data_IF_280208259686
#
_entry.id   IF_280208259686
#
_cell.length_a   1.000
_cell.length_b   1.000
_cell.length_c   1.000
_cell.angle_alpha   90.00
_cell.angle_beta   90.00
_cell.angle_gamma   90.00
#
_symmetry.space_group_name_H-M   'P 1'
#
loop_
_entity.id
_entity.type
_entity.pdbx_description
1 polymer ?
#
# COMPACT_ATOMS: atom_id res chain seq x y z
N UNK A 1 -1.82 -21.69 50.45
CA UNK A 1 -1.87 -21.10 52.26
C UNK A 1 -0.66 -20.65 52.58
N UNK A 2 -0.02 -19.46 52.67
CA UNK A 2 0.27 -18.66 53.70
C UNK A 2 1.87 -18.64 53.68
N UNK A 3 2.54 -17.91 54.08
CA UNK A 3 2.22 -16.47 53.86
C UNK A 3 3.69 -15.69 54.01
N UNK A 4 3.58 -14.06 53.33
CA UNK A 4 4.20 -12.96 54.63
C UNK A 4 5.17 -13.06 55.14
N UNK A 5 6.27 -12.03 54.54
CA UNK A 5 6.36 -10.60 55.04
C UNK A 5 6.94 -9.82 54.34
N UNK A 6 7.04 -8.55 53.59
CA UNK A 6 8.36 -7.73 53.87
C UNK A 6 8.28 -6.59 55.34
N UNK A 7 8.96 -5.67 55.46
CA UNK A 7 8.77 -4.57 55.60
C UNK A 7 9.77 -3.57 54.88
N UNK A 8 9.58 -2.36 54.51
CA UNK A 8 10.35 -0.65 54.41
C UNK A 8 10.16 0.04 55.76
N UNK A 9 10.98 0.88 55.77
CA UNK A 9 10.58 2.48 56.05
C UNK A 9 11.66 3.11 55.41
N UNK A 10 10.76 4.57 55.41
CA UNK A 10 11.15 5.54 54.73
C UNK A 10 12.14 6.60 55.54
N UNK A 11 12.01 8.25 55.66
CA UNK A 11 13.04 9.06 55.07
C UNK A 11 12.84 9.96 56.32
N UNK A 12 13.66 11.13 56.08
CA UNK A 12 14.03 12.39 56.56
C UNK A 12 14.93 13.14 56.34
N UNK A 13 15.59 14.62 56.03
CA UNK A 13 15.03 15.71 56.20
C UNK A 13 15.85 16.63 56.66
N UNK A 14 16.25 17.85 55.84
CA UNK A 14 16.30 19.08 56.96
C UNK A 14 16.36 20.37 55.54
N UNK A 15 15.74 21.23 55.43
CA UNK A 15 14.74 22.27 55.84
C UNK A 15 15.90 23.46 56.76
N UNK A 16 15.27 24.82 55.98
CA UNK A 16 15.16 25.97 56.34
C UNK A 16 13.96 26.88 55.95
N UNK A 17 13.29 27.66 56.81
CA UNK A 17 12.17 28.32 56.23
C UNK A 17 12.90 29.68 56.57
N UNK A 18 12.07 30.64 57.21
CA UNK A 18 10.41 31.34 56.39
C UNK A 18 10.57 32.47 56.30
N UNK A 19 9.54 33.46 55.57
CA UNK A 19 9.06 34.77 55.75
C UNK A 19 8.06 34.93 54.95
N UNK A 20 7.34 36.08 55.07
CA UNK A 20 6.05 36.32 54.87
C UNK A 20 5.77 37.41 53.87
N UNK A 21 4.41 37.14 53.13
CA UNK A 21 3.69 38.52 52.99
C UNK A 21 3.25 38.60 51.58
N UNK A 22 2.42 38.88 50.66
CA UNK A 22 1.13 39.36 49.79
C UNK A 22 1.29 40.48 48.68
N UNK A 23 -0.03 40.18 48.63
CA UNK A 23 -1.18 40.42 47.36
C UNK A 23 -0.70 40.89 46.21
N UNK A 24 -1.51 40.65 44.98
CA UNK A 24 -1.90 41.33 44.06
C UNK A 24 -3.19 42.57 44.54
N UNK A 25 -3.21 43.52 43.59
CA UNK A 25 -3.64 43.28 41.98
C UNK A 25 -2.98 44.57 41.26
N UNK A 26 -3.42 44.16 39.97
CA UNK A 26 -4.70 45.14 39.19
C UNK A 26 -4.72 44.69 37.85
N UNK A 27 -6.17 45.03 37.77
CA UNK A 27 -6.91 45.13 36.04
C UNK A 27 -6.88 46.48 36.18
N UNK A 28 -6.70 47.34 35.08
CA UNK A 28 -8.07 48.88 34.96
C UNK A 28 -7.42 48.43 33.51
N UNK A 29 -8.82 48.61 32.43
CA UNK A 29 -9.87 49.60 31.97
C UNK A 29 -9.01 50.83 31.57
N UNK A 30 -9.85 51.25 30.58
CA UNK A 30 -10.91 51.09 29.66
C UNK A 30 -11.23 52.97 28.91
N UNK A 31 -11.90 53.25 27.73
CA UNK A 31 -12.53 54.26 27.38
C UNK A 31 -13.58 53.81 26.46
N UNK A 32 -14.32 53.77 26.92
CA UNK A 32 -15.77 53.81 26.24
C UNK A 32 -16.03 55.28 25.59
N UNK A 33 -16.62 55.74 24.25
CA UNK A 33 -17.95 56.08 24.33
C UNK A 33 -18.27 56.88 22.91
N UNK A 34 -19.19 56.84 22.78
CA UNK A 34 -20.26 57.07 21.74
C UNK A 34 -19.86 56.79 20.11
N UNK A 35 -20.91 56.48 19.11
CA UNK A 35 -22.53 56.20 19.77
C UNK A 35 -22.93 57.12 18.10
N UNK A 36 -24.21 55.80 17.59
CA UNK A 36 -25.53 56.15 17.17
C UNK A 36 -26.42 54.88 16.16
N UNK A 37 -27.39 55.09 16.84
CA UNK A 37 -28.70 53.90 16.52
C UNK A 37 -29.10 54.51 15.16
N UNK A 38 -29.53 53.18 14.16
CA UNK A 38 -30.43 52.86 14.41
C UNK A 38 -31.73 53.52 13.33
N UNK A 39 -32.81 52.82 12.31
CA UNK A 39 -33.00 51.46 12.43
C UNK A 39 -34.13 51.31 10.48
N UNK A 40 -34.12 49.90 10.07
CA UNK A 40 -35.60 49.79 10.12
C UNK A 40 -35.80 48.41 9.73
N UNK A 41 -36.51 47.76 10.68
CA UNK A 41 -37.80 47.19 11.45
C UNK A 41 -38.72 46.53 9.99
N UNK A 42 -39.48 45.73 10.92
CA UNK A 42 -40.69 45.10 10.29
C UNK A 42 -40.55 43.68 9.43
N UNK A 43 -40.75 42.51 10.19
CA UNK A 43 -41.57 42.03 11.42
C UNK A 43 -43.23 41.33 10.94
N UNK A 44 -43.26 40.27 11.23
CA UNK A 44 -44.60 39.67 12.24
C UNK A 44 -44.54 38.02 12.53
N UNK A 45 -44.42 38.24 13.77
CA UNK A 45 -45.08 36.71 14.39
C UNK A 45 -46.46 36.66 14.75
N UNK A 46 -47.08 35.19 14.46
CA UNK A 46 -47.69 35.14 15.88
C UNK A 46 -49.28 34.13 15.30
N UNK A 47 -49.89 33.15 16.07
CA UNK A 47 -49.51 31.44 16.58
C UNK A 47 -50.56 30.91 16.46
N UNK A 48 -50.17 29.16 16.66
CA UNK A 48 -51.20 28.33 16.98
C UNK A 48 -52.50 28.67 17.84
N UNK A 49 -53.80 27.67 17.72
CA UNK A 49 -54.35 26.95 18.72
C UNK A 49 -54.24 25.68 18.60
N UNK A 50 -54.61 25.38 20.17
CA UNK A 50 -54.48 24.18 20.94
C UNK A 50 -55.74 23.41 20.90
N UNK A 51 -55.76 22.14 21.03
CA UNK A 51 -57.15 20.97 21.89
C UNK A 51 -56.81 19.84 21.84
N UNK A 52 -56.61 19.16 23.31
CA UNK A 52 -57.28 18.36 24.11
C UNK A 52 -58.46 17.66 23.83
N UNK A 53 -58.67 16.57 24.17
CA UNK A 53 -58.44 15.62 25.49
C UNK A 53 -58.78 13.95 25.36
N UNK A 54 -57.95 13.42 26.35
CA UNK A 54 -58.57 11.83 26.75
C UNK A 54 -59.45 10.59 26.44
N UNK A 55 -59.19 9.79 26.71
CA UNK A 55 -59.34 8.66 27.46
C UNK A 55 -58.93 7.13 27.03
N UNK A 56 -58.77 6.08 27.96
CA UNK A 56 -59.29 4.85 28.00
C UNK A 56 -60.35 4.38 28.55
N UNK A 57 -60.21 3.38 29.05
CA UNK A 57 -60.11 1.54 28.72
C UNK A 57 -60.79 0.51 28.73
N UNK A 58 -60.38 -0.58 28.08
CA UNK A 58 -61.27 -1.54 27.95
C UNK A 58 -60.95 -2.94 27.72
N UNK A 59 -61.29 -3.92 28.21
CA UNK A 59 -60.38 -5.39 28.85
C UNK A 59 -61.39 -6.27 26.93
N UNK A 60 -60.14 -7.15 26.75
CA UNK A 60 -60.70 -8.28 26.74
C UNK A 60 -59.28 -9.60 26.40
N UNK A 61 -59.26 -10.42 27.72
CA UNK A 61 -58.06 -11.63 27.40
C UNK A 61 -58.82 -12.81 26.73
N UNK A 62 -58.46 -13.26 26.10
CA UNK A 62 -58.66 -14.68 25.61
C UNK A 62 -57.23 -15.66 25.48
N UNK A 63 -56.74 -16.67 26.08
CA UNK A 63 -55.36 -17.67 25.86
C UNK A 63 -56.07 -18.23 24.76
N UNK A 64 -54.95 -18.88 23.82
CA UNK A 64 -55.39 -20.24 22.91
C UNK A 64 -53.54 -20.18 22.45
N UNK A 65 -53.33 -21.54 21.82
CA UNK A 65 -51.81 -21.74 21.93
C UNK A 65 -51.40 -21.73 20.56
N UNK A 66 -49.56 -21.86 20.60
CA UNK A 66 -48.80 -22.11 19.01
C UNK A 66 -48.55 -23.36 19.26
N UNK A 67 -48.33 -23.93 18.03
CA UNK A 67 -47.52 -23.20 17.06
C UNK A 67 -47.78 -24.17 15.80
N UNK A 68 -47.31 -23.36 14.86
CA UNK A 68 -47.09 -23.19 13.55
C UNK A 68 -46.18 -22.69 12.81
N UNK A 69 -45.30 -23.57 12.30
CA UNK A 69 -44.20 -22.49 11.03
C UNK A 69 -44.65 -21.74 10.06
N UNK A 70 -44.01 -20.66 10.14
CA UNK A 70 -44.13 -20.13 9.01
C UNK A 70 -42.58 -18.97 8.86
N UNK A 71 -42.16 -18.62 7.62
CA UNK A 71 -40.45 -18.32 7.38
C UNK A 71 -40.70 -16.82 7.57
N UNK A 72 -39.93 -16.56 8.33
CA UNK A 72 -39.29 -15.33 8.67
C UNK A 72 -37.63 -14.42 7.75
N UNK A 73 -37.73 -13.53 7.17
CA UNK A 73 -36.92 -13.21 6.23
C UNK A 73 -35.95 -12.33 7.13
N UNK A 74 -34.09 -12.42 6.91
CA UNK A 74 -33.09 -11.96 7.09
C UNK A 74 -33.15 -10.79 8.16
N UNK A 75 -32.33 -10.60 9.06
CA UNK A 75 -31.88 -9.31 9.52
C UNK A 75 -30.18 -9.78 9.61
N UNK A 76 -29.21 -9.99 8.87
CA UNK A 76 -28.23 -9.63 8.63
C UNK A 76 -27.69 -8.93 9.65
N UNK A 77 -26.70 -9.02 10.48
CA UNK A 77 -25.83 -8.41 11.19
C UNK A 77 -24.64 -7.86 10.31
N UNK A 78 -24.95 -6.54 10.00
CA UNK A 78 -23.68 -5.65 9.22
C UNK A 78 -22.54 -5.31 10.00
N UNK A 79 -21.93 -6.40 9.53
CA UNK A 79 -19.97 -6.06 10.40
C UNK A 79 -19.52 -4.57 9.29
N UNK A 80 -19.03 -3.65 10.39
CA UNK A 80 -18.54 -2.61 9.44
C UNK A 80 -17.56 -3.45 8.50
N UNK A 81 -17.75 -2.82 7.58
CA UNK A 81 -16.77 -3.37 6.14
C UNK A 81 -17.02 -4.09 5.09
N UNK A 82 -18.50 -4.65 5.14
CA UNK A 82 -18.60 -5.22 3.90
C UNK A 82 -18.35 -5.62 2.72
N UNK A 83 -18.05 -6.96 3.32
CA UNK A 83 -17.13 -8.20 2.45
C UNK A 83 -18.19 -9.04 2.15
N UNK A 84 -18.36 -9.40 1.03
CA UNK A 84 -19.11 -10.95 0.35
C UNK A 84 -18.14 -12.13 0.80
N UNK A 85 -18.80 -12.71 1.79
CA UNK A 85 -18.26 -14.40 1.95
C UNK A 85 -17.83 -15.14 0.60
N UNK A 86 -18.11 -15.34 0.03
CA UNK A 86 -18.18 -15.76 -1.38
C UNK A 86 -16.48 -15.91 -2.03
N UNK A 87 -15.46 -14.84 -1.65
CA UNK A 87 -14.43 -15.30 -2.07
C UNK A 87 -13.08 -15.71 -1.52
N UNK A 88 -13.44 -16.09 -0.38
CA UNK A 88 -12.99 -17.48 0.33
C UNK A 88 -13.24 -18.91 -0.36
N UNK A 89 -14.61 -19.43 -0.39
CA UNK A 89 -14.86 -20.35 -0.90
C UNK A 89 -14.47 -20.76 -2.37
N UNK A 90 -14.60 -19.35 -3.44
CA UNK A 90 -13.98 -19.69 -3.99
C UNK A 90 -12.74 -20.33 -4.50
N UNK A 91 -11.51 -19.76 -4.08
CA UNK A 91 -10.37 -20.20 -4.15
C UNK A 91 -10.07 -21.74 -3.59
N UNK A 92 -11.09 -22.34 -3.24
CA UNK A 92 -10.80 -23.94 -2.93
C UNK A 92 -11.57 -24.81 -3.76
N UNK A 93 -12.69 -24.09 -5.50
CA UNK A 93 -13.11 -24.78 -5.80
C UNK A 93 -12.55 -25.33 -7.27
N UNK A 94 -11.76 -25.92 -7.74
CA UNK A 94 -11.34 -26.94 -8.81
C UNK A 94 -12.13 -26.45 -9.74
N UNK A 95 -11.62 -26.36 -11.12
CA UNK A 95 -12.40 -26.22 -12.54
C UNK A 95 -11.23 -27.22 -13.31
N UNK A 96 -11.34 -28.27 -13.91
CA UNK A 96 -10.39 -28.75 -14.89
C UNK A 96 -11.02 -28.28 -16.50
N UNK A 97 -10.55 -27.54 -16.95
CA UNK A 97 -10.94 -27.22 -18.49
C UNK A 97 -9.74 -27.98 -19.29
N UNK A 98 -10.41 -28.44 -20.76
CA UNK A 98 -9.53 -29.16 -21.80
C UNK A 98 -9.24 -28.05 -22.42
N UNK A 99 -8.40 -27.89 -23.62
CA UNK A 99 -7.88 -26.57 -24.71
C UNK A 99 -8.69 -26.56 -25.77
N UNK A 100 -8.54 -25.14 -26.08
CA UNK A 100 -9.01 -24.92 -27.54
C UNK A 100 -8.23 -25.05 -29.02
N UNK A 101 -8.54 -25.61 -30.44
CA UNK A 101 -7.70 -25.89 -31.14
C UNK A 101 -6.83 -25.08 -31.64
N UNK A 102 -6.03 -25.29 -32.30
CA UNK A 102 -4.79 -24.30 -33.12
C UNK A 102 -5.51 -23.43 -34.65
N UNK A 103 -5.38 -22.78 -34.87
CA UNK A 103 -5.37 -21.92 -36.62
C UNK A 103 -4.19 -21.06 -36.44
N UNK A 104 -3.30 -21.30 -37.90
CA UNK A 104 -1.99 -20.99 -37.98
C UNK A 104 -2.31 -19.70 -38.95
N UNK A 105 -1.83 -19.13 -40.14
CA UNK A 105 -1.20 -17.38 -40.02
C UNK A 105 -1.80 -17.07 -41.39
N UNK A 106 -1.59 -15.91 -41.84
CA UNK A 106 -1.82 -15.27 -42.56
C UNK A 106 -0.97 -13.99 -43.29
N UNK A 107 -0.36 -13.93 -44.37
CA UNK A 107 1.03 -13.04 -44.80
C UNK A 107 0.71 -11.71 -44.89
N UNK A 108 2.42 -11.31 -44.54
CA UNK A 108 3.12 -10.16 -45.16
C UNK A 108 2.50 -9.22 -46.18
N UNK A 109 2.19 -8.11 -45.83
CA UNK A 109 2.48 -6.86 -47.30
C UNK A 109 3.74 -6.05 -46.60
N UNK A 110 4.52 -5.99 -47.78
CA UNK A 110 5.81 -5.54 -47.92
C UNK A 110 5.77 -4.09 -48.44
N UNK A 111 5.94 -3.14 -48.19
CA UNK A 111 6.24 -1.70 -48.54
C UNK A 111 7.27 -0.92 -48.50
N UNK A 112 8.12 -0.93 -49.82
CA UNK A 112 9.08 -0.20 -49.97
C UNK A 112 8.51 1.60 -49.82
N UNK A 113 9.65 2.56 -49.07
CA UNK A 113 10.06 3.95 -49.98
C UNK A 113 10.99 4.19 -49.45
N UNK A 114 12.08 4.47 -50.19
CA UNK A 114 13.43 5.01 -49.91
C UNK A 114 14.16 5.64 -51.50
N UNK A 115 14.42 6.92 -51.47
CA UNK A 115 15.38 7.69 -50.32
C UNK A 115 14.86 9.33 -50.75
N UNK A 116 15.15 10.24 -50.00
CA UNK A 116 15.85 11.77 -50.50
C UNK A 116 17.27 11.92 -49.82
N UNK A 117 17.54 11.89 -50.51
CA UNK A 117 19.45 13.07 -49.82
C UNK A 117 19.28 14.36 -49.96
N UNK A 118 19.85 14.99 -49.12
CA UNK A 118 20.72 15.97 -49.31
C UNK A 118 21.16 16.35 -47.78
N UNK A 119 22.63 16.60 -48.04
CA UNK A 119 23.68 17.24 -48.04
C UNK A 119 23.98 18.45 -47.40
N UNK A 120 25.36 18.16 -47.08
CA UNK A 120 25.70 18.89 -45.59
C UNK A 120 26.10 20.40 -45.42
N UNK A 121 26.16 20.77 -44.38
CA UNK A 121 27.39 22.09 -44.39
C UNK A 121 27.87 21.93 -43.44
N UNK A 122 28.71 21.67 -42.75
CA UNK A 122 30.12 22.42 -42.08
C UNK A 122 29.80 23.49 -42.29
N UNK A 123 30.76 24.39 -41.10
CA UNK A 123 31.25 25.41 -40.70
C UNK A 123 31.49 26.00 -39.51
N UNK A 124 33.22 25.77 -38.85
CA UNK A 124 33.66 26.28 -38.00
C UNK A 124 35.08 26.84 -38.34
N UNK A 125 36.19 27.35 -37.51
CA UNK A 125 35.62 28.72 -36.83
C UNK A 125 36.76 29.77 -37.05
N UNK A 126 36.79 30.67 -36.28
CA UNK A 126 37.93 31.62 -35.72
C UNK A 126 37.46 32.41 -34.60
N UNK A 127 38.63 32.93 -33.55
CA UNK A 127 38.96 32.81 -32.04
C UNK A 127 39.07 34.55 -31.42
N UNK A 128 38.08 34.56 -30.87
CA UNK A 128 38.13 36.39 -30.22
C UNK A 128 38.91 35.94 -28.53
N UNK A 129 40.27 36.51 -28.61
CA UNK A 129 40.88 36.50 -27.26
C UNK A 129 40.27 37.99 -26.93
N UNK A 130 39.54 37.61 -25.24
CA UNK A 130 39.48 38.45 -24.76
C UNK A 130 39.38 38.08 -23.03
N UNK A 131 40.48 37.98 -22.36
CA UNK A 131 41.13 37.90 -20.93
C UNK A 131 40.28 38.88 -20.26
N UNK A 132 39.30 38.27 -19.09
CA UNK A 132 38.87 39.14 -18.19
C UNK A 132 38.62 38.49 -16.54
N UNK A 133 39.51 39.46 -15.69
CA UNK A 133 40.02 38.33 -14.61
C UNK A 133 38.55 37.96 -13.57
N UNK A 134 39.81 36.15 -13.10
CA UNK A 134 38.38 35.62 -11.85
C UNK A 134 38.40 36.52 -10.59
N UNK A 135 37.34 36.08 -10.31
CA UNK A 135 37.00 36.43 -8.83
C UNK A 135 36.80 34.59 -8.55
N UNK A 136 37.91 34.82 -7.53
CA UNK A 136 38.04 33.26 -7.04
C UNK A 136 36.94 33.37 -5.47
N UNK A 137 36.03 32.68 -6.32
CA UNK A 137 34.57 32.61 -5.00
C UNK A 137 34.67 30.68 -5.40
N UNK A 138 34.79 30.52 -3.66
CA UNK A 138 34.47 29.28 -3.48
C UNK A 138 33.27 28.44 -3.94
N UNK A 139 33.18 27.97 -5.18
CA UNK A 139 31.63 27.40 -5.16
C UNK A 139 31.97 25.91 -4.97
N UNK A 140 32.49 25.54 -3.81
CA UNK A 140 31.94 24.38 -3.36
C UNK A 140 30.42 23.93 -3.15
N UNK A 141 30.22 24.14 -4.19
CA UNK A 141 28.06 23.48 -4.54
C UNK A 141 28.48 22.19 -5.51
N UNK A 142 28.85 21.58 -3.81
CA UNK A 142 28.58 20.00 -4.85
C UNK A 142 26.88 19.51 -5.38
N UNK A 143 27.35 19.79 -6.90
CA UNK A 143 25.66 18.88 -7.36
C UNK A 143 25.45 18.07 -6.34
N UNK A 144 23.43 18.82 -6.45
CA UNK A 144 23.31 17.59 -5.63
C UNK A 144 23.18 16.37 -6.29
N UNK A 145 23.75 14.81 -5.01
CA UNK A 145 23.95 13.58 -5.65
C UNK A 145 23.16 13.21 -6.08
N UNK A 146 22.38 12.31 -7.25
CA UNK A 146 21.31 12.12 -7.59
C UNK A 146 20.60 11.09 -7.15
N UNK A 147 19.85 11.14 -6.52
CA UNK A 147 18.96 10.01 -5.83
C UNK A 147 19.13 9.00 -6.77
N UNK A 148 18.85 7.60 -5.46
CA UNK A 148 18.55 6.32 -5.94
C UNK A 148 17.85 6.11 -7.18
N UNK A 149 17.81 5.11 -8.38
CA UNK A 149 17.17 4.92 -9.47
C UNK A 149 16.55 3.32 -8.60
N UNK A 150 15.34 3.44 -8.20
CA UNK A 150 14.00 2.57 -7.96
C UNK A 150 13.16 2.21 -9.31
N UNK A 151 13.91 1.35 -9.41
CA UNK A 151 12.46 0.16 -10.28
C UNK A 151 11.39 -0.20 -9.45
N UNK A 152 10.03 -0.28 -9.86
CA UNK A 152 8.90 0.03 -8.80
C UNK A 152 8.18 -1.50 -10.15
N UNK A 153 7.52 -2.40 -9.92
CA UNK A 153 7.18 -3.58 -10.25
C UNK A 153 5.80 -3.80 -9.83
N UNK A 154 4.92 -3.40 -10.97
CA UNK A 154 3.46 -3.82 -10.55
C UNK A 154 3.19 -5.00 -11.58
N UNK A 155 1.56 -5.09 -10.86
CA UNK A 155 1.02 -6.27 -11.57
C UNK A 155 -0.41 -6.17 -11.84
N UNK A 156 -0.99 -5.05 -11.89
CA UNK A 156 -2.26 -4.97 -12.53
C UNK A 156 -2.87 -3.74 -11.96
N UNK A 157 -4.20 -3.48 -11.67
CA UNK A 157 -4.24 -1.97 -10.60
C UNK A 157 -5.68 -2.25 -9.82
N UNK A 158 -5.70 -2.84 -8.95
CA UNK A 158 -6.62 -3.11 -7.86
C UNK A 158 -6.35 -4.78 -7.42
N UNK A 159 -6.77 -4.79 -5.45
CA UNK A 159 -6.23 -5.43 -5.42
C UNK A 159 -6.25 -7.17 -5.10
N UNK A 160 -7.66 -7.45 -6.16
CA UNK A 160 -8.20 -8.83 -6.16
C UNK A 160 -7.35 -9.39 -7.65
N UNK A 161 -6.97 -8.84 -8.38
CA UNK A 161 -6.60 -8.92 -9.69
C UNK A 161 -5.38 -8.34 -10.45
N UNK A 162 -4.81 -7.19 -9.44
CA UNK A 162 -3.55 -6.43 -9.88
C UNK A 162 -2.93 -6.08 -8.48
N UNK A 163 -2.30 -5.12 -8.84
CA UNK A 163 -1.52 -3.84 -7.47
C UNK A 163 -2.41 -3.62 -6.77
N UNK A 164 -1.97 -3.70 -5.54
CA UNK A 164 -3.01 -3.17 -4.12
C UNK A 164 -2.39 -1.45 -4.82
N UNK A 165 -3.84 -1.11 -4.38
CA UNK A 165 -3.78 0.50 -5.37
C UNK A 165 -3.08 1.71 -4.17
N UNK A 166 -3.09 1.21 -2.63
CA UNK A 166 -2.80 1.91 -1.55
C UNK A 166 -1.35 1.89 -1.10
N UNK A 167 -1.04 0.57 -1.41
CA UNK A 167 0.55 0.19 -0.78
C UNK A 167 1.26 0.73 -2.00
N UNK A 168 1.17 0.92 -3.13
CA UNK A 168 1.64 1.65 -4.75
C UNK A 168 1.74 2.92 -4.45
N UNK A 169 0.60 3.15 -3.95
CA UNK A 169 0.99 4.96 -3.51
C UNK A 169 1.79 5.39 -2.52
N UNK A 170 1.40 4.34 -1.41
CA UNK A 170 2.66 4.60 -0.75
C UNK A 170 3.84 4.35 -0.42
N UNK A 171 4.49 3.43 -1.26
CA UNK A 171 5.69 3.20 -1.96
C UNK A 171 6.20 4.30 -2.51
N UNK A 172 5.05 5.10 -3.54
CA UNK A 172 5.87 6.26 -4.60
C UNK A 172 5.81 7.39 -3.41
N UNK A 173 4.97 7.87 -2.66
CA UNK A 173 5.27 8.88 -1.68
C UNK A 173 6.26 9.22 -1.08
N UNK A 174 6.70 7.43 -0.22
CA UNK A 174 8.03 7.42 0.52
C UNK A 174 9.44 7.22 -0.41
N UNK A 175 9.04 6.95 -1.44
CA UNK A 175 10.51 7.00 -2.83
C UNK A 175 10.29 8.46 -3.14
N UNK A 176 9.78 9.40 -3.15
CA UNK A 176 9.55 10.63 -3.39
C UNK A 176 10.37 11.22 -2.01
N UNK A 177 9.56 10.89 -1.07
CA UNK A 177 10.34 11.87 0.24
C UNK A 177 11.91 11.47 0.54
N UNK A 178 11.87 10.46 -0.12
CA UNK A 178 13.39 9.75 -0.21
C UNK A 178 14.47 10.24 -1.22
N UNK A 179 13.80 11.11 -2.24
CA UNK A 179 14.71 11.71 -2.89
C UNK A 179 14.93 10.92 -4.21
N UNK A 180 14.33 9.65 -4.59
CA UNK A 180 14.37 8.89 -5.46
C UNK A 180 14.12 8.92 -6.42
N UNK A 181 14.58 8.52 -8.10
CA UNK A 181 13.99 8.48 -9.16
C UNK A 181 13.39 7.23 -9.42
N UNK A 182 12.20 7.38 -9.73
CA UNK A 182 11.08 6.16 -10.10
C UNK A 182 10.98 5.64 -11.47
N UNK A 183 11.16 4.50 -11.64
CA UNK A 183 11.02 4.07 -12.88
C UNK A 183 9.49 2.75 -12.79
N UNK A 184 8.53 2.65 -13.44
CA UNK A 184 7.78 2.19 -13.26
C UNK A 184 8.10 0.64 -14.42
N UNK A 185 7.85 -0.45 -14.08
CA UNK A 185 7.53 -1.45 -15.01
C UNK A 185 6.16 -2.31 -14.46
N UNK A 186 5.95 -3.36 -15.71
CA UNK A 186 4.97 -4.36 -15.41
C UNK A 186 4.84 -5.13 -16.51
N UNK A 187 4.85 -6.61 -16.77
CA UNK A 187 5.08 -7.62 -17.22
C UNK A 187 3.42 -7.21 -18.87
N UNK A 188 4.06 -7.40 -19.62
CA UNK A 188 3.50 -6.95 -20.96
C UNK A 188 2.65 -8.90 -21.61
N UNK A 189 1.33 -9.15 -20.27
CA UNK A 189 0.74 -10.45 -20.28
C UNK A 189 -1.00 -9.89 -19.74
N UNK A 190 -1.54 -11.06 -20.20
CA UNK A 190 -3.11 -11.02 -19.32
C UNK A 190 -3.22 -11.12 -18.13
N UNK A 191 -3.90 -10.69 -17.83
CA UNK A 191 -4.52 -10.71 -16.18
C UNK A 191 -5.06 -12.30 -16.29
N UNK A 192 -4.76 -13.15 -15.05
CA UNK A 192 -5.17 -14.27 -14.97
C UNK A 192 -6.82 -14.51 -14.81
N UNK A 193 -7.45 -13.16 -14.06
CA UNK A 193 -8.74 -12.41 -13.50
C UNK A 193 -9.29 -11.51 -14.12
N UNK A 194 -10.13 -10.89 -14.20
CA UNK A 194 -10.54 -9.51 -13.84
C UNK A 194 -11.53 -9.69 -13.16
N UNK A 195 -11.30 -8.74 -12.18
CA UNK A 195 -12.59 -8.85 -11.00
C UNK A 195 -13.51 -7.64 -10.67
N UNK A 196 -14.55 -7.81 -10.26
CA UNK A 196 -15.31 -6.74 -10.20
C UNK A 196 -15.24 -6.60 -8.45
N UNK A 197 -14.83 -5.92 -8.30
CA UNK A 197 -14.59 -5.41 -6.88
C UNK A 197 -15.92 -5.04 -6.18
N UNK A 198 -16.79 -4.80 -6.42
CA UNK A 198 -17.57 -4.39 -5.43
C UNK A 198 -18.44 -5.45 -5.36
N UNK A 199 -18.15 -6.63 -5.92
CA UNK A 199 -18.91 -7.79 -5.75
C UNK A 199 -17.99 -9.40 -5.31
N UNK A 200 -16.82 -8.69 -5.63
CA UNK A 200 -15.65 -9.50 -5.07
C UNK A 200 -15.81 -10.90 -5.90
N UNK A 201 -15.95 -10.62 -7.47
CA UNK A 201 -16.58 -11.60 -7.90
C UNK A 201 -15.66 -11.46 -9.54
N UNK A 202 -15.53 -12.86 -9.95
CA UNK A 202 -14.69 -12.82 -11.65
C UNK A 202 -16.09 -12.11 -12.68
N UNK A 203 -15.38 -11.11 -13.60
CA UNK A 203 -16.33 -10.93 -14.42
C UNK A 203 -15.35 -11.79 -15.74
N UNK A 204 -16.13 -12.52 -15.73
CA UNK A 204 -15.89 -13.84 -16.70
C UNK A 204 -15.82 -13.60 -18.31
N UNK A 205 -16.47 -12.39 -18.94
CA UNK A 205 -16.48 -12.15 -20.58
C UNK A 205 -15.22 -10.96 -20.30
N UNK A 206 -14.71 -10.83 -19.66
CA UNK A 206 -13.73 -9.56 -19.35
C UNK A 206 -12.55 -9.85 -19.31
N UNK A 207 -11.34 -9.30 -20.18
CA UNK A 207 -9.92 -9.57 -20.44
C UNK A 207 -9.26 -8.26 -20.61
N UNK A 208 -8.41 -8.46 -19.14
CA UNK A 208 -7.26 -6.80 -19.51
C UNK A 208 -5.51 -7.34 -19.31
N UNK A 209 -4.85 -6.44 -19.55
CA UNK A 209 -3.48 -6.50 -19.83
C UNK A 209 -2.74 -5.99 -18.61
N UNK A 210 -2.08 -6.26 -17.80
CA UNK A 210 -1.17 -6.24 -16.83
C UNK A 210 -0.72 -5.14 -16.87
N UNK A 211 0.29 -4.73 -18.09
CA UNK A 211 1.20 -3.50 -17.97
C UNK A 211 -0.16 -2.58 -18.62
N UNK A 212 -1.35 -2.78 -19.23
CA UNK A 212 -2.45 -1.78 -19.61
C UNK A 212 -2.98 -0.82 -18.66
N UNK A 213 -3.23 -1.77 -17.22
CA UNK A 213 -4.07 -1.76 -16.50
C UNK A 213 -2.89 -0.95 -15.39
N UNK A 214 -1.66 -1.67 -15.02
CA UNK A 214 -0.72 -0.70 -13.97
C UNK A 214 0.00 0.31 -14.74
N UNK A 215 -0.74 1.10 -16.26
CA UNK A 215 -0.24 2.08 -16.40
C UNK A 215 -1.47 3.49 -15.77
N UNK A 216 -2.27 2.82 -15.66
CA UNK A 216 -3.54 3.75 -14.67
C UNK A 216 -2.34 4.23 -13.30
N UNK A 217 -1.75 3.82 -12.72
CA UNK A 217 -1.15 3.98 -11.13
C UNK A 217 -0.17 4.57 -11.69
N UNK A 218 0.23 4.40 -13.39
CA UNK A 218 1.49 5.06 -13.11
C UNK A 218 1.63 6.31 -14.49
N UNK A 219 0.43 6.79 -14.29
CA UNK A 219 0.02 7.77 -15.19
C UNK A 219 0.73 7.83 -16.40
N UNK A 220 0.61 6.71 -17.08
CA UNK A 220 0.84 6.24 -18.69
C UNK A 220 2.88 6.25 -18.40
N UNK A 221 3.25 6.72 -17.63
CA UNK A 221 5.12 6.18 -17.48
C UNK A 221 5.61 5.29 -16.79
N UNK A 222 5.11 4.15 -17.68
CA UNK A 222 5.40 3.00 -17.47
C UNK A 222 6.01 1.83 -18.75
N UNK A 223 6.69 0.66 -18.18
CA UNK A 223 7.47 0.02 -19.28
C UNK A 223 7.51 -1.37 -19.16
N UNK A 224 7.35 -1.39 -20.42
CA UNK A 224 7.63 -2.92 -20.59
C UNK A 224 8.44 -3.95 -19.07
N UNK A 225 8.45 -4.41 -18.25
CA UNK A 225 9.01 -5.54 -17.41
C UNK A 225 10.19 -6.50 -18.26
N UNK A 226 10.35 -7.03 -19.27
CA UNK A 226 11.49 -7.57 -19.96
C UNK A 226 12.36 -6.51 -20.56
N UNK A 227 12.40 -5.19 -20.02
CA UNK A 227 13.40 -3.96 -20.37
C UNK A 227 14.02 -4.04 -19.52
N UNK A 228 13.91 -4.35 -18.14
CA UNK A 228 14.26 -3.34 -16.85
C UNK A 228 15.42 -4.34 -16.93
N UNK A 229 16.72 -3.88 -16.49
CA UNK A 229 17.95 -4.61 -16.46
C UNK A 229 18.44 -3.47 -14.96
N UNK A 230 18.53 -4.49 -13.94
CA UNK A 230 19.63 -4.61 -12.61
C UNK A 230 20.33 -3.72 -13.23
N UNK A 231 21.26 -3.56 -14.19
CA UNK A 231 22.55 -2.65 -14.37
C UNK A 231 22.01 -1.39 -14.04
N UNK A 232 21.12 -0.51 -14.28
CA UNK A 232 20.34 0.90 -15.19
C UNK A 232 19.56 1.19 -13.15
N UNK A 233 19.62 0.39 -12.00
CA UNK A 233 18.64 0.90 -11.43
C UNK A 233 19.57 0.53 -9.99
N UNK A 234 19.32 1.24 -8.49
CA UNK A 234 20.02 0.17 -7.43
C UNK A 234 19.11 0.00 -7.00
N UNK A 235 17.77 -0.17 -6.98
CA UNK A 235 16.69 -0.75 -6.19
C UNK A 235 15.62 -1.90 -6.94
N UNK A 236 14.46 -2.79 -6.68
CA UNK A 236 13.94 -2.81 -7.14
C UNK A 236 12.45 -3.02 -5.81
N UNK A 237 11.42 -2.60 -6.42
CA UNK A 237 10.52 -2.63 -4.95
C UNK A 237 9.22 -3.17 -5.90
N UNK A 238 8.42 -4.45 -4.98
CA UNK A 238 7.33 -4.98 -5.57
C UNK A 238 6.08 -4.82 -4.17
N UNK A 239 5.16 -4.31 -4.82
CA UNK A 239 3.94 -4.18 -4.04
C UNK A 239 3.67 -5.36 -4.36
N UNK A 240 2.32 -5.51 -3.69
CA UNK A 240 1.02 -6.68 -2.94
C UNK A 240 -0.01 -6.32 -3.79
N UNK A 241 -1.22 -6.74 -3.25
CA UNK A 241 -2.03 -7.03 -4.30
C UNK A 241 -2.13 -8.47 -4.45
N UNK A 242 -3.21 -9.08 -4.67
CA UNK A 242 -3.73 -10.39 -5.42
C UNK A 242 -2.81 -10.90 -6.75
N UNK A 243 -2.60 -9.84 -7.89
CA UNK A 243 -1.96 -9.59 -8.84
C UNK A 243 -0.24 -10.47 -8.82
N UNK A 244 0.27 -9.94 -7.17
CA UNK A 244 1.52 -10.56 -7.09
C UNK A 244 1.40 -12.31 -7.05
N UNK A 245 0.60 -12.84 -6.48
CA UNK A 245 0.41 -14.19 -6.39
C UNK A 245 -0.41 -15.24 -7.52
N UNK A 246 -0.95 -14.07 -8.72
CA UNK A 246 -2.29 -14.71 -10.11
C UNK A 246 -1.45 -14.27 -11.34
N UNK A 247 -0.61 -12.50 -11.36
CA UNK A 247 0.26 -11.98 -12.16
C UNK A 247 1.82 -12.35 -12.62
N UNK A 248 1.81 -12.13 -11.12
CA UNK A 248 3.73 -12.21 -11.23
C UNK A 248 4.01 -13.98 -10.62
N UNK A 249 3.29 -14.63 -10.51
CA UNK A 249 3.41 -15.59 -10.15
C UNK A 249 2.37 -16.89 -10.35
N UNK A 250 2.00 -18.07 -10.14
CA UNK A 250 1.03 -19.04 -10.26
C UNK A 250 0.77 -18.97 -8.38
N UNK A 251 0.76 -18.54 -7.44
CA UNK A 251 1.08 -18.85 -5.87
C UNK A 251 -0.45 -18.64 -5.43
N UNK A 252 -1.14 -18.12 -6.19
CA UNK A 252 -2.86 -18.26 -5.80
C UNK A 252 -3.35 -19.40 -5.77
N UNK A 253 -2.55 -20.31 -6.87
CA UNK A 253 -3.42 -21.68 -7.67
C UNK A 253 -2.74 -22.51 -7.62
N UNK A 254 -1.25 -22.50 -6.90
CA UNK A 254 -0.44 -23.54 -6.60
C UNK A 254 0.16 -23.50 -5.30
N UNK A 255 -0.15 -22.63 -4.50
CA UNK A 255 0.92 -22.61 -3.53
C UNK A 255 2.25 -22.61 -3.23
N UNK A 256 2.54 -23.84 -2.50
CA UNK A 256 4.14 -23.85 -2.78
C UNK A 256 4.53 -24.38 -3.91
N UNK A 257 3.93 -25.10 -4.80
CA UNK A 257 4.05 -25.49 -6.36
C UNK A 257 4.15 -24.34 -7.31
N UNK A 258 4.01 -22.93 -7.12
CA UNK A 258 4.14 -22.35 -8.00
C UNK A 258 4.95 -22.18 -8.64
N UNK A 259 4.95 -20.93 -9.79
CA UNK A 259 5.87 -21.05 -10.72
C UNK A 259 6.22 -18.90 -10.87
N UNK A 260 7.04 -18.37 -11.03
CA UNK A 260 7.37 -16.93 -11.00
C UNK A 260 7.16 -16.52 -12.76
N UNK A 261 6.67 -15.63 -12.96
CA UNK A 261 6.87 -15.29 -14.18
C UNK A 261 8.54 -14.94 -14.75
N UNK A 262 8.76 -15.32 -15.79
CA UNK A 262 10.06 -15.66 -16.05
C UNK A 262 10.70 -14.23 -15.86
N UNK A 263 10.08 -12.95 -16.20
CA UNK A 263 10.73 -12.05 -16.63
C UNK A 263 10.96 -11.11 -14.28
N UNK A 264 9.84 -11.92 -14.14
CA UNK A 264 10.29 -11.71 -12.19
C UNK A 264 11.31 -12.14 -11.60
N UNK A 265 11.42 -13.75 -12.11
CA UNK A 265 12.24 -14.37 -11.90
C UNK A 265 13.59 -13.85 -12.12
N UNK A 266 13.49 -13.13 -13.45
CA UNK A 266 15.05 -12.98 -13.64
C UNK A 266 15.55 -11.48 -12.89
N UNK A 267 14.74 -10.33 -13.03
CA UNK A 267 15.01 -9.34 -12.41
C UNK A 267 15.12 -9.58 -10.83
N UNK A 268 14.52 -10.38 -10.43
CA UNK A 268 14.72 -10.83 -8.58
C UNK A 268 16.42 -11.30 -8.93
N UNK A 269 16.60 -12.47 -9.48
CA UNK A 269 18.25 -13.00 -9.40
C UNK A 269 19.08 -12.00 -9.94
N UNK A 270 18.84 -11.15 -11.49
CA UNK A 270 19.95 -9.71 -11.50
C UNK A 270 19.91 -9.15 -10.63
N UNK A 271 18.93 -8.17 -9.70
CA UNK A 271 19.44 -7.53 -8.44
C UNK A 271 19.70 -8.07 -7.36
N UNK A 272 19.75 -9.50 -6.85
CA UNK A 272 20.00 -10.13 -5.78
C UNK A 272 21.64 -10.38 -5.96
N UNK A 273 22.27 -10.98 -7.27
CA UNK A 273 23.70 -10.95 -7.77
C UNK A 273 24.44 -9.67 -8.19
N UNK A 274 23.55 -8.69 -7.98
CA UNK A 274 24.37 -7.63 -8.43
C UNK A 274 24.63 -6.73 -6.89
N UNK A 275 23.91 -7.35 -6.00
CA UNK A 275 24.23 -7.02 -4.62
C UNK A 275 23.09 -6.09 -3.91
N UNK A 276 21.77 -5.46 -5.07
CA UNK A 276 21.26 -4.49 -4.65
C UNK A 276 19.76 -4.65 -3.96
N UNK A 277 19.33 -3.97 -3.42
CA UNK A 277 18.57 -4.53 -2.24
C UNK A 277 16.80 -4.06 -3.03
N UNK A 278 16.18 -5.46 -2.52
CA UNK A 278 14.95 -5.64 -2.96
C UNK A 278 13.50 -5.25 -2.23
N UNK A 279 12.99 -4.37 -2.67
CA UNK A 279 11.73 -4.40 -1.12
C UNK A 279 10.83 -4.96 -1.81
N UNK A 280 9.86 -5.83 -0.89
CA UNK A 280 8.67 -6.73 -1.17
C UNK A 280 7.46 -6.34 0.22
N UNK A 281 6.33 -5.92 -0.13
CA UNK A 281 5.10 -5.77 0.33
C UNK A 281 3.89 -6.88 0.50
N UNK A 282 3.23 -6.90 1.73
CA UNK A 282 2.26 -7.82 1.44
C UNK A 282 2.01 -9.10 1.14
N UNK A 283 1.50 -9.39 -0.14
CA UNK A 283 1.86 -11.01 -0.46
C UNK A 283 3.24 -11.18 -1.14
N UNK A 284 3.52 -10.08 -1.59
CA UNK A 284 4.80 -10.36 -2.51
C UNK A 284 6.02 -11.10 -1.99
N UNK A 285 6.35 -10.70 -0.87
CA UNK A 285 7.81 -11.71 -0.46
C UNK A 285 7.55 -13.21 -0.76
N UNK A 286 6.23 -14.02 -1.20
CA UNK A 286 6.57 -15.10 -1.75
C UNK A 286 7.08 -15.44 -2.90
N UNK A 287 7.45 -14.88 -4.36
CA UNK A 287 8.38 -14.23 -4.84
C UNK A 287 9.51 -14.52 -4.63
N UNK A 288 9.88 -13.55 -3.59
CA UNK A 288 11.20 -13.41 -2.95
C UNK A 288 11.95 -14.74 -2.45
N UNK A 289 10.70 -15.45 -1.74
CA UNK A 289 10.87 -16.96 -1.57
C UNK A 289 10.92 -18.05 -1.95
N UNK A 290 10.23 -17.89 -2.85
CA UNK A 290 10.21 -19.31 -4.37
C UNK A 290 11.71 -18.79 -5.37
N UNK A 291 12.35 -17.82 -5.48
CA UNK A 291 13.64 -17.43 -6.41
C UNK A 291 14.72 -17.48 -5.63
N UNK A 292 15.05 -16.96 -4.77
CA UNK A 292 16.03 -16.40 -3.61
C UNK A 292 16.19 -18.11 -2.57
N UNK A 293 17.34 -18.68 -2.68
CA UNK A 293 17.24 -19.58 -1.31
C UNK A 293 18.02 -19.02 -0.15
N UNK A 294 17.44 -19.69 0.78
CA UNK A 294 17.53 -19.28 1.72
C UNK A 294 17.43 -17.82 2.71
N UNK A 295 16.65 -17.03 1.68
CA UNK A 295 16.00 -15.59 2.01
C UNK A 295 15.29 -15.51 3.30
N UNK A 296 15.61 -14.74 4.22
CA UNK A 296 14.49 -13.73 5.14
C UNK A 296 13.57 -13.09 5.16
N UNK A 297 12.14 -13.45 5.21
CA UNK A 297 11.07 -12.57 5.07
C UNK A 297 10.28 -12.35 5.79
N UNK A 298 9.44 -11.47 5.74
CA UNK A 298 7.83 -11.48 6.91
C UNK A 298 7.06 -11.25 5.87
N UNK A 299 5.57 -11.64 6.22
CA UNK A 299 4.48 -11.35 5.73
C UNK A 299 3.44 -11.25 6.67
N UNK A 300 3.83 -10.77 7.90
CA UNK A 300 3.10 -10.72 9.10
C UNK A 300 3.36 -11.65 9.89
N UNK A 301 1.83 -12.27 11.22
CA UNK A 301 2.10 -13.10 12.03
C UNK A 301 1.86 -14.47 10.90
N UNK A 302 2.00 -15.41 12.36
CA UNK A 302 1.77 -16.97 11.82
C UNK A 302 0.59 -17.32 12.57
N UNK A 303 -0.31 -16.68 13.66
CA UNK A 303 -1.43 -16.96 13.47
C UNK A 303 -2.57 -16.03 13.38
N UNK A 304 -3.73 -16.59 13.43
CA UNK A 304 -4.73 -15.16 13.09
C UNK A 304 -5.10 -14.95 14.82
N UNK A 305 -5.30 -13.74 14.82
CA UNK A 305 -5.47 -13.37 15.75
C UNK A 305 -6.83 -12.35 16.05
N UNK A 306 -7.77 -12.91 16.21
CA UNK A 306 -9.05 -12.15 15.90
C UNK A 306 -9.55 -11.74 15.00
N UNK A 307 -9.10 -12.04 13.57
CA UNK A 307 -9.31 -11.56 12.63
C UNK A 307 -8.22 -10.24 11.93
N UNK A 308 -7.24 -10.03 12.83
CA UNK A 308 -6.35 -8.93 12.78
C UNK A 308 -5.57 -9.57 11.24
N UNK A 309 -4.91 -10.71 11.70
CA UNK A 309 -4.30 -11.60 10.58
C UNK A 309 -4.92 -12.69 9.59
N UNK A 310 -6.05 -12.18 9.01
CA UNK A 310 -6.86 -12.86 8.23
C UNK A 310 -5.51 -13.85 7.16
N UNK A 311 -4.38 -13.68 6.75
CA UNK A 311 -3.70 -14.10 5.70
C UNK A 311 -2.30 -15.29 6.39
N UNK A 312 -2.58 -15.91 7.74
CA UNK A 312 -1.37 -15.87 8.34
C UNK A 312 -0.73 -17.40 8.33
N UNK A 313 -1.56 -17.88 7.64
CA UNK A 313 -1.33 -19.31 6.95
C UNK A 313 -0.62 -19.22 5.61
N UNK A 314 0.00 -18.01 5.06
CA UNK A 314 0.89 -17.72 4.21
C UNK A 314 2.61 -17.41 5.05
N UNK A 315 2.66 -17.14 6.28
CA UNK A 315 3.98 -18.21 6.55
C UNK A 315 4.25 -19.53 6.69
N UNK A 316 3.51 -20.22 6.84
CA UNK A 316 3.91 -21.90 6.19
C UNK A 316 4.51 -22.07 5.27
N UNK A 317 3.41 -21.29 3.82
CA UNK A 317 3.75 -21.22 2.64
C UNK A 317 5.11 -20.70 2.44
N UNK A 318 5.69 -19.84 3.06
CA UNK A 318 6.95 -19.40 2.95
C UNK A 318 8.22 -20.50 3.54
N UNK A 319 7.92 -21.23 4.33
CA UNK A 319 8.36 -22.01 5.40
C UNK A 319 8.76 -23.25 4.34
N UNK A 320 7.60 -23.53 3.52
CA UNK A 320 7.29 -24.55 2.90
C UNK A 320 8.52 -24.84 1.16
N UNK A 321 8.22 -23.13 0.96
CA UNK A 321 9.51 -22.42 -0.27
C UNK A 321 10.98 -22.17 0.34
N UNK A 322 10.86 -22.49 1.14
CA UNK A 322 12.43 -22.96 1.87
C UNK A 322 13.27 -21.28 2.37
N UNK A 323 12.00 -20.27 2.53
CA UNK A 323 12.48 -19.29 3.13
C UNK A 323 12.22 -19.42 4.93
N UNK A 324 13.03 -18.17 5.65
CA UNK A 324 12.43 -18.30 6.62
C UNK A 324 12.07 -17.18 6.81
N UNK A 325 10.48 -17.50 7.34
CA UNK A 325 9.50 -16.62 8.44
C UNK A 325 10.05 -15.87 9.04
N UNK A 326 9.98 -14.33 9.69
CA UNK A 326 10.15 -13.68 10.76
C UNK A 326 9.08 -12.50 10.85
N UNK A 327 8.25 -12.95 12.26
CA UNK A 327 7.25 -12.64 12.27
C UNK A 327 7.73 -11.03 13.04
N UNK A 328 6.42 -10.30 12.13
CA UNK A 328 6.48 -8.46 12.77
C UNK A 328 5.29 -8.07 12.54
N UNK A 329 5.17 -6.93 13.32
CA UNK A 329 4.11 -5.77 13.32
C UNK A 329 3.48 -5.27 12.35
N UNK A 330 2.46 -4.86 11.96
CA UNK A 330 2.09 -4.11 10.65
C UNK A 330 2.75 -2.90 9.95
N UNK A 331 3.16 -1.94 11.46
CA UNK A 331 4.48 -1.22 11.28
C UNK A 331 5.68 -1.00 11.04
N UNK A 332 6.26 -2.59 11.12
CA UNK A 332 7.52 -2.61 11.12
C UNK A 332 8.04 -3.69 9.44
N UNK A 333 9.50 -3.06 9.59
CA UNK A 333 9.99 -3.61 8.11
C UNK A 333 11.23 -5.28 8.81
N UNK A 334 11.27 -6.37 8.08
CA UNK A 334 12.41 -6.93 8.17
C UNK A 334 13.04 -6.88 7.09
N UNK A 335 14.83 -6.80 7.93
CA UNK A 335 15.96 -6.85 6.39
C UNK A 335 16.68 -8.06 6.59
N UNK A 336 17.25 -8.60 5.93
CA UNK A 336 17.63 -9.66 5.46
C UNK A 336 18.65 -9.06 5.15
N UNK A 337 19.92 -8.50 6.00
CA UNK A 337 21.22 -8.37 5.44
C UNK A 337 22.07 -9.11 4.78
N UNK A 338 22.06 -10.28 4.94
CA UNK A 338 22.37 -11.12 3.85
C UNK A 338 22.73 -10.39 2.15
N UNK A 339 21.03 -11.32 2.37
CA UNK A 339 20.25 -11.02 0.55
C UNK A 339 20.01 -9.87 0.23
N UNK A 340 20.06 -8.60 0.96
CA UNK A 340 19.18 -7.54 1.15
C UNK A 340 17.90 -7.35 0.65
N UNK A 341 17.31 -8.38 1.03
CA UNK A 341 16.12 -8.15 1.15
C UNK A 341 15.19 -7.51 1.96
N UNK A 342 14.22 -6.62 2.27
CA UNK A 342 13.42 -5.82 2.47
C UNK A 342 11.93 -6.21 2.71
N UNK A 343 11.61 -6.50 3.60
CA UNK A 343 10.00 -6.97 3.56
C UNK A 343 8.69 -6.15 4.79
N UNK A 344 7.86 -6.19 4.73
CA UNK A 344 6.83 -5.82 5.42
C UNK A 344 5.36 -6.21 5.29
N UNK A 345 4.19 -6.25 6.08
CA UNK A 345 3.38 -7.39 5.80
C UNK A 345 2.26 -6.34 5.31
N UNK A 346 2.32 -5.05 5.48
CA UNK A 346 1.47 -4.03 4.88
C UNK A 346 -0.61 -4.98 5.04
N UNK A 347 -1.28 -4.78 4.05
CA UNK A 347 -2.35 -5.43 3.89
C UNK A 347 -2.70 -6.61 4.14
N UNK A 348 -1.70 -7.38 4.69
CA UNK A 348 -1.86 -9.02 5.39
C UNK A 348 -2.57 -8.85 6.96
N UNK A 349 -2.52 -7.50 7.55
CA UNK A 349 -2.78 -6.95 8.50
C UNK A 349 -4.05 -6.23 8.52
N UNK A 350 -5.10 -6.76 8.90
CA UNK A 350 -6.33 -5.86 8.98
C UNK A 350 -6.51 -4.40 10.31
N UNK A 351 -6.17 -3.31 9.97
CA UNK A 351 -5.77 -2.15 10.71
C UNK A 351 -5.79 -1.00 10.39
N UNK A 352 -5.82 0.51 10.81
CA UNK A 352 -6.03 1.51 10.40
C UNK A 352 -5.32 1.74 9.05
N UNK A 353 -5.39 2.09 8.16
CA UNK A 353 -4.64 2.69 7.01
C UNK A 353 -3.62 3.51 7.03
N UNK A 354 -3.25 4.41 7.93
CA UNK A 354 -2.00 5.07 8.36
C UNK A 354 -1.40 3.94 8.84
N UNK A 355 -1.55 3.00 9.64
CA UNK A 355 -0.23 2.12 10.10
C UNK A 355 0.29 0.92 9.09
N UNK A 356 -0.50 0.82 8.11
CA UNK A 356 0.10 -0.11 6.74
C UNK A 356 1.02 1.22 6.01
N UNK A 357 0.65 2.55 5.99
CA UNK A 357 1.34 3.19 5.31
C UNK A 357 2.68 3.35 5.62
N UNK A 358 2.46 3.47 6.81
CA UNK A 358 3.70 3.74 7.88
C UNK A 358 4.71 2.09 7.75
N UNK A 359 4.39 1.48 7.72
CA UNK A 359 5.58 0.30 7.84
C UNK A 359 6.00 -0.02 6.11
N UNK A 360 5.20 0.14 5.39
CA UNK A 360 5.56 0.49 3.79
C UNK A 360 6.83 1.76 3.65
N UNK A 361 6.69 2.94 4.43
CA UNK A 361 7.36 3.89 4.81
C UNK A 361 8.81 3.45 5.35
N UNK A 362 8.84 2.36 6.42
CA UNK A 362 9.76 1.68 7.52
C UNK A 362 10.25 1.10 6.25
N UNK A 363 9.35 0.17 5.08
CA UNK A 363 10.47 -0.76 4.35
C UNK A 363 10.93 0.05 3.21
N UNK A 364 10.65 1.29 2.60
CA UNK A 364 11.14 2.23 1.85
C UNK A 364 12.26 2.82 2.10
N UNK A 365 12.29 2.99 3.29
CA UNK A 365 13.82 4.18 3.99
C UNK A 365 15.03 2.85 4.05
N UNK A 366 14.32 1.62 4.83
CA UNK A 366 15.42 0.73 4.96
C UNK A 366 15.90 0.22 3.52
N UNK A 367 14.91 0.32 2.20
CA UNK A 367 15.42 0.10 0.75
C UNK A 367 16.77 0.78 0.52
N UNK A 368 15.96 2.33 0.63
CA UNK A 368 17.09 3.21 0.95
C UNK A 368 18.00 3.53 1.27
N UNK A 369 18.01 3.13 2.55
CA UNK A 369 19.40 2.67 3.29
C UNK A 369 20.46 2.24 2.96
N UNK A 370 20.34 0.50 2.32
CA UNK A 370 20.77 -0.16 1.50
C UNK A 370 21.25 0.11 0.40
N UNK A 371 20.97 1.01 -0.88
CA UNK A 371 21.40 1.90 -1.92
C UNK A 371 22.95 2.68 -1.50
N UNK A 372 22.66 3.29 -0.10
CA UNK A 372 23.89 4.18 0.46
C UNK A 372 25.29 2.93 -0.08
N UNK A 373 26.10 3.63 -0.90
CA UNK A 373 27.45 2.92 -1.33
C UNK A 373 28.81 3.60 0.29
#
# INVERSE_FOLDING_TARGET
>A
MLSRCCPAPGPETRDTGPGQRSREPDTRSGREAAGRANPSARGRDHPLPRGQSQSSPGRLRRRGPAPGALAGVERDEVTAQGRPAGFRAWLRGHVTLRPPPSRAPMAAVRALMAPRLAAASALAPLPGNTRMPSPRAALHGSAPRPGPKVALVLSGCGVYDGTELHEASAILVHLSRGGAEVQIFAPDVPQMHVIDHTKGQPAESETRNVLTESARIARGKITDLARLSAANHDAAIFPGGFGAAKNLSTFAVDGKDCKVNKDVERVLKEFHEAGKPIGLCCIAPVLAARVLRGVEVTVGHEQEEGGKWPYAGTAEAIKALGAKHCVKGVTEAHVDQKNKVVTTPAFMCETALHHIHDGIGAMVKKVLELTRK
#
